data_IF_094853366988
#
_entry.id   IF_094853366988
#
_cell.length_a   1.000
_cell.length_b   1.000
_cell.length_c   1.000
_cell.angle_alpha   90.00
_cell.angle_beta   90.00
_cell.angle_gamma   90.00
#
_symmetry.space_group_name_H-M   'P 1'
#
loop_
_entity.id
_entity.type
_entity.pdbx_description
1 polymer ?
#
# COMPACT_ATOMS: atom_id res chain seq x y z
N UNK A 1 -18.09 4.23 23.75
CA UNK A 1 -19.01 3.29 23.13
C UNK A 1 -18.84 4.27 21.39
N UNK A 2 -17.21 3.65 20.58
CA UNK A 2 -17.27 4.08 19.69
C UNK A 2 -18.43 3.74 18.74
N UNK A 3 -19.57 4.45 18.03
CA UNK A 3 -20.34 4.05 17.21
C UNK A 3 -19.69 4.18 15.52
N UNK A 4 -19.06 2.97 15.11
CA UNK A 4 -19.18 2.56 14.07
C UNK A 4 -20.30 3.39 13.05
N UNK A 5 -20.18 4.27 12.21
CA UNK A 5 -21.21 4.45 11.55
C UNK A 5 -20.90 3.66 10.16
N UNK A 6 -22.16 3.19 9.76
CA UNK A 6 -21.71 2.16 9.26
C UNK A 6 -22.08 2.47 7.77
N UNK A 7 -21.74 3.75 7.19
CA UNK A 7 -21.50 4.10 6.04
C UNK A 7 -19.68 4.58 5.92
N UNK A 8 -19.16 4.04 7.33
CA UNK A 8 -17.39 4.36 6.79
C UNK A 8 -17.02 2.98 7.07
N UNK A 9 -17.99 2.02 7.58
CA UNK A 9 -17.68 0.28 7.41
C UNK A 9 -17.85 -0.34 5.87
N UNK A 10 -19.34 0.59 5.43
CA UNK A 10 -19.18 0.31 3.76
C UNK A 10 -18.19 0.92 2.81
N UNK A 11 -17.50 2.50 3.15
CA UNK A 11 -16.54 2.64 2.62
C UNK A 11 -15.32 1.82 3.13
N UNK A 12 -14.85 1.49 3.94
CA UNK A 12 -13.68 0.76 3.92
C UNK A 12 -13.49 -0.63 3.16
N UNK A 13 -15.45 -1.28 3.24
CA UNK A 13 -15.25 -2.62 2.63
C UNK A 13 -15.52 -2.45 0.81
N UNK A 14 -15.94 -1.79 -0.06
CA UNK A 14 -15.43 -1.43 -0.88
C UNK A 14 -14.63 -0.60 -1.19
N UNK A 15 -13.84 0.20 -0.58
CA UNK A 15 -12.44 0.39 -0.61
C UNK A 15 -11.47 -0.82 -0.80
N UNK A 16 -11.60 -1.67 0.51
CA UNK A 16 -11.00 -3.04 0.75
C UNK A 16 -10.87 -4.08 -0.68
N UNK A 17 -12.26 -4.10 -0.82
CA UNK A 17 -12.41 -4.78 -1.78
C UNK A 17 -11.84 -4.82 -3.60
N UNK A 18 -12.18 -3.31 -3.63
CA UNK A 18 -10.61 -3.00 -5.06
C UNK A 18 -9.74 -3.19 -4.80
N UNK A 19 -9.15 -2.85 -3.65
CA UNK A 19 -7.75 -2.54 -3.22
C UNK A 19 -6.95 -4.24 -3.44
N UNK A 20 -7.81 -5.25 -2.76
CA UNK A 20 -7.52 -6.58 -3.22
C UNK A 20 -7.33 -7.35 -4.50
N UNK A 21 -8.96 -6.92 -4.80
CA UNK A 21 -9.00 -7.62 -6.20
C UNK A 21 -8.04 -6.87 -7.16
N UNK A 22 -7.53 -5.44 -7.24
CA UNK A 22 -6.32 -4.90 -8.16
C UNK A 22 -5.44 -5.86 -7.49
N UNK A 23 -5.03 -5.86 -6.72
CA UNK A 23 -3.55 -6.56 -5.82
C UNK A 23 -3.87 -8.30 -6.54
N UNK A 24 -4.54 -8.58 -6.57
CA UNK A 24 -4.92 -10.27 -6.71
C UNK A 24 -4.75 -10.54 -8.92
N UNK A 25 -5.05 -9.47 -8.97
CA UNK A 25 -4.99 -9.00 -10.27
C UNK A 25 -3.62 -8.77 -11.23
N UNK A 26 -2.91 -8.40 -10.17
CA UNK A 26 -1.48 -7.88 -10.65
C UNK A 26 -0.44 -9.01 -10.17
N UNK A 27 -0.64 -9.60 -9.08
CA UNK A 27 -0.20 -10.70 -8.62
C UNK A 27 -0.10 -12.32 -9.55
N UNK A 28 -1.50 -12.00 -10.76
CA UNK A 28 -1.11 -13.09 -11.65
C UNK A 28 -0.52 -12.54 -12.41
N UNK A 29 0.19 -11.24 -12.97
CA UNK A 29 1.09 -10.99 -14.02
C UNK A 29 2.51 -11.94 -14.01
N UNK A 30 3.08 -12.40 -12.94
CA UNK A 30 3.92 -13.38 -12.59
C UNK A 30 4.11 -14.66 -11.73
N UNK A 31 4.67 -15.60 -12.28
CA UNK A 31 4.35 -16.51 -11.35
C UNK A 31 5.60 -16.57 -10.29
N UNK A 32 5.21 -16.84 -8.68
CA UNK A 32 6.00 -16.79 -7.67
C UNK A 32 7.05 -17.67 -7.85
N UNK A 33 8.47 -16.92 -7.69
CA UNK A 33 9.41 -17.28 -8.10
C UNK A 33 10.65 -17.71 -6.48
N UNK A 34 10.77 -18.28 -5.89
CA UNK A 34 11.78 -18.15 -4.51
C UNK A 34 12.98 -17.28 -4.93
N UNK A 35 13.41 -17.50 -6.42
CA UNK A 35 14.50 -17.39 -6.22
C UNK A 35 14.77 -15.83 -7.49
N UNK A 36 13.39 -15.62 -7.39
CA UNK A 36 13.26 -13.90 -8.42
C UNK A 36 13.23 -13.07 -7.43
N UNK A 37 13.06 -11.68 -7.60
CA UNK A 37 12.19 -10.52 -7.21
C UNK A 37 10.81 -10.32 -7.48
N UNK A 38 9.90 -10.31 -6.25
CA UNK A 38 8.53 -11.01 -6.51
C UNK A 38 7.84 -9.05 -6.74
N UNK A 39 8.04 -9.12 -7.92
CA UNK A 39 7.73 -7.52 -8.72
C UNK A 39 6.12 -7.50 -8.84
N UNK A 40 5.19 -8.48 -8.35
CA UNK A 40 4.02 -7.82 -8.42
C UNK A 40 3.56 -7.38 -6.74
N UNK A 41 4.12 -8.38 -5.79
CA UNK A 41 4.52 -7.79 -4.52
C UNK A 41 4.74 -6.42 -3.97
N UNK A 42 5.98 -6.30 -4.57
CA UNK A 42 6.92 -5.02 -4.67
C UNK A 42 6.09 -4.01 -4.99
N UNK A 43 5.56 -3.92 -6.58
CA UNK A 43 4.74 -3.03 -7.07
C UNK A 43 3.64 -2.74 -6.52
N UNK A 44 2.61 -3.36 -5.83
CA UNK A 44 1.52 -2.97 -5.54
C UNK A 44 1.71 -2.83 -3.76
N UNK A 45 2.13 -2.56 -3.55
CA UNK A 45 3.17 -2.01 -2.22
C UNK A 45 3.39 -0.57 -1.97
N UNK A 46 4.95 -0.74 -3.23
CA UNK A 46 5.34 0.89 -3.50
C UNK A 46 4.21 2.33 -3.86
N UNK A 47 3.07 1.17 -4.85
CA UNK A 47 2.11 2.13 -5.42
C UNK A 47 0.87 2.53 -4.05
N UNK A 48 0.81 1.16 -3.60
CA UNK A 48 -0.38 1.40 -2.54
C UNK A 48 0.10 2.76 -1.39
N UNK A 49 1.75 2.61 -0.69
CA UNK A 49 2.39 3.37 -0.03
C UNK A 49 2.37 5.17 -0.47
N UNK A 50 2.59 4.99 -2.05
CA UNK A 50 2.56 5.95 -2.49
C UNK A 50 0.83 6.97 -2.57
N UNK A 51 0.25 6.09 -2.74
CA UNK A 51 -1.22 6.58 -2.60
C UNK A 51 -1.33 7.05 -1.14
N UNK A 52 -1.53 6.06 -0.25
CA UNK A 52 -1.37 6.69 0.72
C UNK A 52 -1.14 7.48 1.57
N UNK A 53 0.20 7.77 1.23
CA UNK A 53 1.29 9.35 1.05
C UNK A 53 0.38 10.70 1.09
N UNK A 54 -0.02 10.45 -0.36
CA UNK A 54 -1.16 10.98 -1.18
C UNK A 54 -2.36 11.45 -0.57
N UNK A 55 -2.89 10.41 -0.53
CA UNK A 55 -4.18 10.43 0.19
C UNK A 55 -4.48 11.16 1.94
N UNK A 56 -3.55 10.62 1.98
CA UNK A 56 -3.00 10.98 4.33
C UNK A 56 -3.14 12.50 4.24
N UNK A 57 -2.03 13.10 3.41
CA UNK A 57 -1.70 14.67 2.99
C UNK A 57 -2.25 15.20 2.55
N UNK A 58 -3.28 14.72 1.46
CA UNK A 58 -4.42 15.56 0.70
C UNK A 58 -5.56 16.20 1.78
N UNK A 59 -5.96 14.52 2.43
CA UNK A 59 -7.31 14.46 3.10
C UNK A 59 -7.66 15.25 4.36
N UNK A 60 -6.11 15.04 5.17
CA UNK A 60 -5.50 15.45 6.52
C UNK A 60 -5.54 17.39 6.22
N UNK A 61 -5.21 17.56 5.37
CA UNK A 61 -4.64 19.18 5.20
C UNK A 61 -5.92 19.94 4.81
N UNK A 62 -6.71 19.34 4.09
CA UNK A 62 -7.57 20.16 3.29
C UNK A 62 -9.32 20.04 3.24
N UNK A 63 -9.45 19.03 3.58
CA UNK A 63 -10.76 18.91 3.81
C UNK A 63 -11.55 18.94 5.23
N UNK A 64 -12.91 19.42 5.56
CA UNK A 64 -13.39 18.84 6.14
C UNK A 64 -14.01 17.58 6.31
N UNK A 65 -13.94 16.54 7.38
CA UNK A 65 -13.90 15.32 7.78
C UNK A 65 -15.28 14.59 7.01
N UNK A 66 -15.24 14.39 6.10
CA UNK A 66 -15.99 13.91 5.06
C UNK A 66 -15.61 12.80 5.21
N UNK A 67 -16.68 12.25 6.23
CA UNK A 67 -16.63 10.96 6.90
C UNK A 67 -16.51 9.66 5.96
N UNK A 68 -16.47 9.57 5.31
CA UNK A 68 -15.80 8.44 4.15
C UNK A 68 -14.87 8.23 3.24
N UNK A 69 -14.44 9.21 2.91
CA UNK A 69 -13.04 9.06 1.55
C UNK A 69 -11.85 9.12 2.81
N UNK A 70 -11.68 8.81 3.54
CA UNK A 70 -10.07 8.70 4.35
C UNK A 70 -10.47 7.12 4.87
N UNK A 71 -11.67 6.64 5.39
CA UNK A 71 -11.80 4.97 5.36
C UNK A 71 -11.32 4.51 4.07
N UNK A 72 -12.58 5.10 2.99
CA UNK A 72 -12.60 4.63 1.54
C UNK A 72 -11.12 4.08 0.73
N UNK A 73 -10.80 5.54 1.48
CA UNK A 73 -8.78 5.46 0.28
C UNK A 73 -7.89 5.01 0.93
N UNK A 74 -7.89 5.47 2.51
CA UNK A 74 -6.83 5.31 3.19
C UNK A 74 -7.22 3.76 3.72
N UNK A 75 -7.76 3.25 4.27
CA UNK A 75 -7.83 2.05 5.30
C UNK A 75 -8.34 0.83 4.17
N UNK A 76 -9.62 1.20 3.49
CA UNK A 76 -10.01 0.32 2.48
C UNK A 76 -8.78 0.07 0.91
N UNK A 77 -8.91 0.76 0.32
CA UNK A 77 -7.88 0.92 -1.33
C UNK A 77 -6.60 0.42 -0.68
N UNK A 78 -6.12 1.52 0.00
CA UNK A 78 -4.70 1.75 0.39
C UNK A 78 -4.31 0.08 1.08
N UNK A 79 -5.04 0.38 2.38
CA UNK A 79 -5.13 -1.20 3.05
C UNK A 79 -4.72 -2.73 1.94
N UNK A 80 -5.82 -2.62 1.54
CA UNK A 80 -5.89 -4.00 0.50
C UNK A 80 -5.00 -4.06 -0.75
N UNK A 81 -5.09 -2.99 -1.27
CA UNK A 81 -3.88 -3.06 -2.39
C UNK A 81 -2.60 -3.51 -1.65
N UNK A 82 -2.06 -2.79 -0.56
CA UNK A 82 -0.80 -3.21 0.06
C UNK A 82 -0.93 -4.37 1.09
N UNK A 83 0.37 -5.06 1.24
CA UNK A 83 0.31 -6.77 1.94
C UNK A 83 1.90 -6.73 2.54
N UNK A 84 1.40 -6.61 3.45
CA UNK A 84 2.75 -7.11 4.65
C UNK A 84 2.61 -8.61 4.45
N UNK A 85 1.99 -9.22 5.12
CA UNK A 85 1.50 -11.14 4.85
C UNK A 85 2.22 -11.52 3.84
N UNK A 86 1.94 -11.10 2.62
CA UNK A 86 2.81 -11.93 1.14
C UNK A 86 3.96 -11.32 1.07
N UNK A 87 4.21 -10.41 1.43
CA UNK A 87 5.72 -10.05 1.22
C UNK A 87 6.60 -10.81 2.55
N UNK A 88 6.48 -11.02 3.72
CA UNK A 88 6.72 -11.90 4.80
C UNK A 88 6.74 -13.35 4.18
N UNK A 89 5.84 -14.02 3.54
CA UNK A 89 5.94 -14.98 2.78
C UNK A 89 6.93 -15.78 1.66
N UNK A 90 6.83 -14.44 1.19
CA UNK A 90 8.02 -14.47 -0.25
C UNK A 90 9.59 -14.33 0.58
N UNK A 91 9.37 -13.38 1.64
CA UNK A 91 10.98 -13.49 1.69
C UNK A 91 11.33 -14.77 2.62
N UNK A 92 10.71 -15.30 3.93
CA UNK A 92 10.14 -17.05 4.37
C UNK A 92 10.87 -17.77 3.03
N UNK A 93 10.15 -17.62 2.10
CA UNK A 93 10.34 -19.18 1.00
C UNK A 93 12.03 -18.72 0.64
N UNK A 94 12.26 -17.35 0.17
CA UNK A 94 13.53 -16.99 -0.40
C UNK A 94 14.70 -17.89 0.74
N UNK A 95 14.29 -17.67 2.04
CA UNK A 95 15.13 -18.45 3.08
C UNK A 95 15.48 -19.54 3.22
N UNK A 96 14.23 -20.27 3.25
CA UNK A 96 14.14 -21.90 2.65
C UNK A 96 14.79 -22.55 1.89
N UNK A 97 14.49 -21.39 0.18
CA UNK A 97 15.84 -21.84 -0.66
C UNK A 97 16.96 -21.25 -0.77
N UNK A 98 17.51 -20.96 0.42
CA UNK A 98 18.95 -20.81 0.58
C UNK A 98 19.21 -19.26 -0.48
N UNK A 99 18.28 -18.23 -0.68
CA UNK A 99 18.64 -17.33 -1.47
C UNK A 99 18.39 -15.95 -0.26
N UNK A 100 19.71 -15.67 0.66
CA UNK A 100 19.85 -14.80 1.86
C UNK A 100 19.73 -13.67 1.47
N UNK A 101 20.88 -13.53 0.16
CA UNK A 101 20.78 -12.05 0.00
C UNK A 101 19.84 -11.54 -1.12
N UNK A 102 18.79 -12.35 -1.48
CA UNK A 102 17.50 -11.88 -2.27
C UNK A 102 16.48 -11.30 -1.21
N UNK A 103 16.33 -12.36 -0.08
CA UNK A 103 15.90 -12.47 1.32
C UNK A 103 15.86 -11.19 1.76
N UNK A 104 17.05 -10.68 2.21
CA UNK A 104 17.50 -9.68 2.87
C UNK A 104 17.39 -7.90 1.92
N UNK A 105 17.44 -8.53 0.71
CA UNK A 105 17.67 -7.06 -0.05
C UNK A 105 15.85 -6.44 -0.81
N UNK A 106 14.88 -7.77 -0.73
CA UNK A 106 14.01 -7.44 -0.64
C UNK A 106 12.83 -6.71 0.01
N UNK A 107 13.53 -7.19 1.50
CA UNK A 107 13.04 -6.93 2.83
C UNK A 107 13.10 -5.01 2.91
N UNK A 108 14.81 -5.06 3.11
CA UNK A 108 15.63 -3.31 3.33
C UNK A 108 14.50 -2.96 2.22
N UNK A 109 14.71 -3.10 0.45
CA UNK A 109 14.09 -2.45 -0.64
C UNK A 109 12.88 -2.32 -0.39
N UNK A 110 11.89 -3.06 -0.04
CA UNK A 110 10.51 -2.87 0.50
C UNK A 110 10.09 -1.98 1.22
N UNK A 111 11.17 -1.81 2.56
CA UNK A 111 10.60 -0.58 3.47
C UNK A 111 11.14 0.42 2.98
N UNK A 112 11.92 0.52 2.64
CA UNK A 112 12.77 1.88 2.31
C UNK A 112 12.48 2.79 1.17
N UNK A 113 11.75 1.73 -0.16
CA UNK A 113 11.40 2.64 -1.27
C UNK A 113 9.48 2.93 -0.81
N UNK A 114 8.85 2.07 0.45
CA UNK A 114 7.75 2.39 0.68
C UNK A 114 7.38 3.46 1.34
N UNK A 115 8.55 3.88 2.60
CA UNK A 115 8.72 5.07 2.96
C UNK A 115 8.95 6.25 2.22
N UNK A 116 9.93 5.74 1.49
CA UNK A 116 10.43 6.69 0.65
C UNK A 116 9.23 7.45 -1.04
N UNK A 117 8.60 6.60 -0.86
CA UNK A 117 7.16 6.35 -2.06
C UNK A 117 5.97 7.41 -0.50
N UNK A 118 5.79 7.19 0.77
CA UNK A 118 4.99 8.06 1.13
C UNK A 118 5.61 9.75 1.37
N UNK A 119 7.19 9.78 1.67
CA UNK A 119 7.47 10.82 1.91
C UNK A 119 7.47 11.82 0.66
N UNK A 120 7.90 11.21 -0.58
CA UNK A 120 7.58 11.60 -2.16
C UNK A 120 6.38 12.02 -2.29
N UNK A 121 5.25 11.40 -1.96
CA UNK A 121 4.03 11.74 -2.50
C UNK A 121 3.67 13.17 -1.26
N UNK A 122 4.20 12.81 0.03
CA UNK A 122 3.97 13.96 0.86
C UNK A 122 4.38 15.43 0.40
N UNK A 123 5.87 15.41 -0.06
CA UNK A 123 6.47 16.43 -0.71
C UNK A 123 5.73 17.34 -1.97
N UNK A 124 5.65 16.63 -2.96
CA UNK A 124 4.54 16.78 -4.14
C UNK A 124 3.31 17.02 -3.86
N UNK A 125 2.64 16.69 -2.30
CA UNK A 125 1.12 17.40 -2.39
C UNK A 125 1.53 18.81 -2.29
N UNK A 126 2.60 18.68 -0.92
CA UNK A 126 2.78 20.34 -0.52
C UNK A 126 3.28 21.05 -1.24
N UNK A 127 4.31 20.76 -2.50
CA UNK A 127 5.08 21.72 -3.51
C UNK A 127 3.99 21.79 -4.59
N UNK A 128 3.10 21.53 -4.53
CA UNK A 128 2.05 21.99 -5.30
C UNK A 128 0.79 23.20 -5.35
N UNK A 129 1.16 23.18 -3.74
CA UNK A 129 0.45 24.22 -3.01
C UNK A 129 0.91 25.57 -2.98
N UNK A 130 2.41 25.46 -3.06
CA UNK A 130 3.36 26.91 -2.90
C UNK A 130 2.86 27.77 -4.05
N UNK A 131 2.65 26.41 -5.61
CA UNK A 131 2.45 27.18 -6.84
C UNK A 131 1.48 27.70 -6.85
N UNK A 132 0.16 27.93 -6.19
CA UNK A 132 -1.08 27.96 -6.52
C UNK A 132 -1.60 29.45 -5.27
#
# INVERSE_FOLDING_TARGET
>A
MLRFDGRELAAVFVGGALGTLARAGFEELAAADPGRWPWPTFTVNIVGAFLLGYVTTRLLERLPVSSYRRPLLGTGLCGGLTTFSTMQVETVRMLEHGHLGLAAGYTVASLAAGLAAVVVATALVRRARLRR
#
